data_IF_306002300460
#
_entry.id   IF_306002300460
#
_cell.length_a   1.000
_cell.length_b   1.000
_cell.length_c   1.000
_cell.angle_alpha   90.00
_cell.angle_beta   90.00
_cell.angle_gamma   90.00
#
_symmetry.space_group_name_H-M   'P 1'
#
loop_
_entity.id
_entity.type
_entity.pdbx_description
1 polymer ?
#
# COMPACT_ATOMS: atom_id res chain seq x y z
N UNK A 1 8.21 -42.39 -36.18
CA UNK A 1 9.15 -41.63 -36.13
C UNK A 1 8.10 -40.13 -35.30
N UNK A 2 8.42 -40.30 -33.75
CA UNK A 2 7.66 -39.36 -33.30
C UNK A 2 8.03 -38.93 -32.06
N UNK A 3 9.34 -40.04 -31.12
CA UNK A 3 9.39 -39.21 -30.25
C UNK A 3 10.82 -38.38 -30.24
N UNK A 4 11.58 -38.18 -30.95
CA UNK A 4 13.21 -37.74 -31.27
C UNK A 4 12.86 -36.56 -31.16
N UNK A 5 12.09 -35.74 -31.61
CA UNK A 5 12.33 -34.48 -31.79
C UNK A 5 11.72 -33.51 -30.85
N UNK A 6 11.80 -33.50 -30.03
CA UNK A 6 11.27 -32.75 -28.99
C UNK A 6 12.28 -32.66 -27.79
N UNK A 7 13.07 -33.60 -27.97
CA UNK A 7 14.72 -33.17 -26.92
C UNK A 7 15.73 -32.71 -27.72
N UNK A 8 15.69 -32.03 -28.95
CA UNK A 8 16.88 -31.11 -29.80
C UNK A 8 16.62 -29.85 -28.63
N UNK A 9 15.73 -29.40 -27.64
CA UNK A 9 15.67 -27.69 -27.85
C UNK A 9 16.17 -27.21 -26.90
N UNK A 10 16.27 -27.78 -25.83
CA UNK A 10 16.33 -27.53 -24.36
C UNK A 10 17.98 -27.27 -24.03
N UNK A 11 18.48 -26.14 -24.21
CA UNK A 11 20.02 -25.90 -24.02
C UNK A 11 20.65 -25.89 -23.00
N UNK A 12 19.39 -25.72 -22.09
CA UNK A 12 19.90 -24.87 -20.82
C UNK A 12 19.79 -25.58 -19.53
N UNK A 13 20.03 -25.61 -18.67
CA UNK A 13 20.33 -26.65 -17.43
C UNK A 13 19.29 -25.86 -16.56
N UNK A 14 18.00 -26.80 -16.40
CA UNK A 14 16.64 -25.85 -15.86
C UNK A 14 17.08 -26.33 -14.12
N UNK A 15 16.77 -24.83 -13.58
CA UNK A 15 16.40 -25.60 -12.24
C UNK A 15 15.25 -26.45 -11.46
N UNK A 16 16.34 -27.17 -10.70
CA UNK A 16 15.24 -28.93 -10.73
C UNK A 16 13.97 -28.24 -9.93
N UNK A 17 12.98 -28.46 -10.24
CA UNK A 17 11.48 -28.75 -10.12
C UNK A 17 10.79 -30.09 -9.68
N UNK A 18 10.57 -30.50 -8.81
CA UNK A 18 10.11 -31.76 -8.09
C UNK A 18 8.56 -31.36 -7.70
N UNK A 19 7.79 -32.08 -8.43
CA UNK A 19 6.15 -31.28 -7.35
C UNK A 19 5.78 -31.41 -6.03
N UNK A 20 6.58 -32.60 -5.69
CA UNK A 20 6.33 -32.89 -4.17
C UNK A 20 7.21 -32.37 -3.01
N UNK A 21 8.14 -31.37 -3.63
CA UNK A 21 9.10 -30.62 -2.60
C UNK A 21 8.54 -29.44 -2.76
N UNK A 22 7.33 -29.24 -3.17
CA UNK A 22 6.87 -27.75 -3.42
C UNK A 22 4.52 -28.12 -2.92
N UNK A 23 4.78 -27.05 -2.53
CA UNK A 23 2.72 -26.15 -2.70
C UNK A 23 2.30 -25.61 -3.58
N UNK A 24 1.55 -25.75 -3.95
CA UNK A 24 0.75 -25.19 -4.99
C UNK A 24 -0.34 -24.33 -4.05
N UNK A 25 -0.20 -23.50 -4.18
CA UNK A 25 -0.95 -21.61 -3.40
C UNK A 25 -1.59 -21.16 -4.88
N UNK A 26 -2.26 -20.67 -4.02
CA UNK A 26 -3.15 -18.94 -4.55
C UNK A 26 -3.24 -17.54 -3.82
N UNK A 27 -4.15 -17.09 -4.49
CA UNK A 27 -3.71 -15.66 -3.60
C UNK A 27 -5.16 -15.64 -3.03
N UNK A 28 -5.18 -15.19 -1.58
CA UNK A 28 -6.06 -15.14 -0.40
C UNK A 28 -7.22 -14.09 -1.09
N UNK A 29 -8.21 -14.75 -1.99
CA UNK A 29 -9.32 -13.48 -2.39
C UNK A 29 -10.44 -13.73 -1.28
N UNK A 30 -10.14 -13.33 -0.21
CA UNK A 30 -11.26 -13.75 0.71
C UNK A 30 -11.43 -12.02 1.51
N UNK A 31 -12.28 -11.17 1.72
CA UNK A 31 -12.04 -9.78 2.50
C UNK A 31 -12.22 -10.13 3.81
N UNK A 32 -11.89 -9.98 5.16
CA UNK A 32 -10.95 -8.12 5.08
C UNK A 32 -9.39 -8.61 4.39
N UNK A 33 -8.80 -9.54 4.11
CA UNK A 33 -7.79 -10.43 4.21
C UNK A 33 -6.54 -10.32 2.72
N UNK A 34 -7.36 -10.32 1.64
CA UNK A 34 -6.42 -10.45 0.46
C UNK A 34 -7.24 -9.81 -0.53
N UNK A 35 -7.25 -10.39 -1.97
CA UNK A 35 -5.40 -10.81 -2.34
C UNK A 35 -4.24 -10.19 -2.11
N UNK A 36 -4.36 -8.67 -1.95
CA UNK A 36 -3.17 -7.82 -1.50
C UNK A 36 -4.00 -6.64 -0.59
N UNK A 37 -3.50 -6.33 0.11
CA UNK A 37 -3.42 -5.01 1.32
C UNK A 37 -2.52 -4.21 0.80
N UNK A 38 -2.49 -2.57 0.99
CA UNK A 38 -1.73 -1.67 0.41
C UNK A 38 -1.52 -1.23 2.01
N UNK A 39 -0.70 -0.54 2.33
CA UNK A 39 0.02 -0.29 3.61
C UNK A 39 0.43 1.06 4.01
N UNK A 40 -0.24 1.82 4.18
CA UNK A 40 -0.08 3.42 4.64
C UNK A 40 0.78 3.65 5.49
N UNK A 41 1.39 4.53 4.99
CA UNK A 41 2.25 5.17 5.77
C UNK A 41 2.53 4.98 7.56
N UNK A 42 1.13 4.99 8.18
CA UNK A 42 0.70 4.40 9.72
C UNK A 42 0.91 3.03 9.89
N UNK A 43 1.09 2.64 9.06
CA UNK A 43 1.35 0.64 9.30
C UNK A 43 2.53 0.36 8.87
N UNK A 44 3.34 0.63 8.38
CA UNK A 44 4.40 0.74 8.61
C UNK A 44 5.65 1.11 9.65
N UNK A 45 5.71 0.06 10.58
CA UNK A 45 7.06 -0.02 11.50
C UNK A 45 8.09 0.39 11.11
N UNK A 46 9.13 0.53 12.17
CA UNK A 46 10.36 0.50 12.04
C UNK A 46 10.93 0.02 10.69
N UNK A 47 10.79 -1.56 10.80
CA UNK A 47 10.98 -3.01 10.34
C UNK A 47 10.85 -2.85 8.91
N UNK A 48 9.61 -2.22 7.90
CA UNK A 48 8.81 -2.26 7.69
C UNK A 48 8.87 -1.31 6.33
N UNK A 49 9.78 -0.31 6.68
CA UNK A 49 9.86 1.08 6.29
C UNK A 49 9.74 1.65 4.64
N UNK A 50 9.80 0.48 4.04
CA UNK A 50 9.82 0.44 2.33
C UNK A 50 8.64 -0.10 1.54
N UNK A 51 8.21 -0.61 2.37
CA UNK A 51 7.16 -1.68 1.64
C UNK A 51 5.59 -1.15 1.72
N UNK A 52 5.33 -1.16 -0.03
CA UNK A 52 3.71 -0.35 0.04
C UNK A 52 2.67 -1.18 0.43
N UNK A 53 2.99 -2.03 0.24
CA UNK A 53 1.72 -3.26 0.46
C UNK A 53 2.74 -5.20 0.52
N UNK A 54 1.15 -5.85 1.01
CA UNK A 54 1.55 -7.29 1.10
C UNK A 54 1.01 -8.30 0.34
N UNK A 55 1.21 -9.33 -0.33
CA UNK A 55 0.53 -10.06 -1.34
C UNK A 55 0.42 -11.29 -0.21
N UNK A 56 -0.83 -11.74 0.07
CA UNK A 56 -1.31 -12.69 0.60
C UNK A 56 -1.69 -14.16 0.29
N UNK A 57 -0.64 -15.33 -0.03
CA UNK A 57 -0.99 -16.67 -0.46
C UNK A 57 -1.76 -17.70 0.50
N UNK A 58 -2.17 -18.29 0.26
CA UNK A 58 -3.13 -19.48 1.27
C UNK A 58 -2.58 -20.69 -0.10
N UNK A 59 -2.68 -22.35 0.85
CA UNK A 59 -2.31 -23.60 -0.05
C UNK A 59 -3.46 -23.82 -0.87
N UNK A 60 -3.82 -24.50 -2.12
CA UNK A 60 -5.01 -24.66 -2.92
C UNK A 60 -5.49 -25.84 -2.17
N UNK A 61 -6.53 -25.53 -2.08
CA UNK A 61 -7.59 -27.04 -1.24
C UNK A 61 -7.73 -26.79 0.14
N UNK A 62 -6.72 -25.48 1.07
CA UNK A 62 -6.86 -25.30 1.99
C UNK A 62 -8.86 -25.29 2.39
N UNK A 63 -9.46 -25.56 3.55
CA UNK A 63 -10.40 -25.45 3.99
C UNK A 63 -11.12 -23.82 4.33
N UNK A 64 -12.02 -24.34 4.92
CA UNK A 64 -12.44 -22.59 5.48
C UNK A 64 -11.77 -21.93 6.13
N UNK A 65 -11.50 -20.86 5.58
CA UNK A 65 -10.34 -19.72 6.09
C UNK A 65 -10.84 -19.55 7.71
N UNK A 66 -9.89 -19.92 8.74
CA UNK A 66 -9.75 -20.10 9.83
C UNK A 66 -8.49 -19.16 10.47
N UNK A 67 -8.81 -18.77 11.60
CA UNK A 67 -7.72 -17.61 12.38
C UNK A 67 -6.02 -18.39 12.44
N UNK A 68 -6.33 -19.81 12.75
CA UNK A 68 -5.50 -20.53 12.71
C UNK A 68 -4.87 -21.11 11.09
N UNK A 69 -5.22 -20.55 10.07
CA UNK A 69 -5.03 -21.00 8.50
C UNK A 69 -3.70 -20.42 8.33
N UNK A 70 -2.78 -21.31 8.05
CA UNK A 70 -1.44 -20.68 7.54
C UNK A 70 -1.28 -19.86 6.30
N UNK A 71 -0.72 -18.75 6.33
CA UNK A 71 -0.76 -18.38 5.43
C UNK A 71 0.63 -17.40 5.24
N UNK A 72 1.04 -17.43 3.78
CA UNK A 72 2.19 -16.08 3.48
C UNK A 72 2.11 -15.12 3.28
N UNK A 73 2.67 -14.16 4.17
CA UNK A 73 2.59 -12.51 3.22
C UNK A 73 4.50 -12.53 2.37
N UNK A 74 4.30 -11.87 1.02
CA UNK A 74 5.26 -11.43 0.53
C UNK A 74 5.14 -9.88 0.42
N UNK A 75 6.05 -9.61 0.78
CA UNK A 75 5.71 -7.91 1.11
C UNK A 75 6.44 -7.24 -0.28
N UNK A 76 5.50 -6.10 -0.56
CA UNK A 76 5.84 -5.54 -2.21
C UNK A 76 6.04 -4.23 -2.15
N UNK A 77 7.12 -3.55 -2.51
CA UNK A 77 7.01 -2.37 -3.14
C UNK A 77 6.97 -1.58 -4.38
N UNK A 78 6.12 -0.32 -4.03
CA UNK A 78 6.03 0.97 -5.47
C UNK A 78 5.56 0.14 -6.78
N UNK A 79 5.90 0.33 -7.63
CA UNK A 79 5.04 -0.04 -9.00
C UNK A 79 4.83 -1.29 -9.26
N UNK A 80 5.67 -2.02 -8.58
CA UNK A 80 5.13 -3.47 -8.92
C UNK A 80 3.81 -4.27 -7.95
N UNK A 81 3.54 -3.35 -6.92
CA UNK A 81 2.59 -3.91 -6.27
C UNK A 81 1.29 -2.85 -7.18
N UNK A 82 1.51 -1.57 -7.34
CA UNK A 82 -0.12 -1.44 -8.57
C UNK A 82 -0.17 -2.08 -9.29
N UNK A 83 0.87 -2.42 -10.13
CA UNK A 83 0.29 -2.91 -11.32
C UNK A 83 -0.01 -4.12 -10.85
N UNK A 84 0.53 -5.21 -10.31
CA UNK A 84 -0.27 -6.46 -9.26
C UNK A 84 -1.83 -5.98 -9.32
N UNK A 85 -2.11 -5.18 -7.98
CA UNK A 85 -3.28 -4.78 -7.81
C UNK A 85 -4.34 -4.53 -9.03
N UNK A 86 -3.98 -3.87 -9.93
CA UNK A 86 -4.74 -2.91 -11.10
C UNK A 86 -5.18 -4.25 -11.97
N UNK A 87 -4.04 -5.31 -12.31
CA UNK A 87 -4.60 -6.70 -12.92
C UNK A 87 -5.50 -7.96 -11.76
N UNK A 88 -5.51 -7.15 -10.84
CA UNK A 88 -6.49 -8.38 -9.77
C UNK A 88 -7.61 -8.04 -10.02
N UNK A 89 -7.88 -6.26 -10.29
CA UNK A 89 -9.06 -5.86 -10.43
C UNK A 89 -9.38 -5.43 -11.85
N UNK A 90 -9.14 -5.66 -12.76
CA UNK A 90 -9.18 -6.30 -14.36
C UNK A 90 -9.26 -4.80 -14.85
N UNK A 91 -8.13 -3.82 -14.23
CA UNK A 91 -7.98 -2.16 -14.26
C UNK A 91 -6.86 -2.42 -15.62
N UNK A 92 -7.25 -1.89 -17.01
CA UNK A 92 -6.42 -1.41 -17.83
C UNK A 92 -6.04 -0.57 -18.05
N UNK A 93 -4.94 -0.01 -17.67
CA UNK A 93 -4.32 1.16 -18.06
C UNK A 93 -4.13 1.75 -19.99
N UNK A 94 -4.18 2.85 -20.44
CA UNK A 94 -4.35 3.27 -21.72
C UNK A 94 -3.71 2.65 -22.61
N UNK A 95 -2.03 2.74 -21.81
CA UNK A 95 -0.74 2.22 -22.27
C UNK A 95 -0.22 1.02 -21.95
N UNK A 96 0.46 0.11 -22.15
CA UNK A 96 0.86 -1.26 -21.20
C UNK A 96 1.87 -0.39 -20.77
N UNK A 97 1.84 -1.16 -19.22
CA UNK A 97 3.07 -0.73 -17.83
C UNK A 97 4.37 -1.99 -18.16
N UNK A 98 5.39 -1.48 -17.88
CA UNK A 98 6.73 -2.74 -17.82
C UNK A 98 6.14 -4.12 -18.22
N UNK A 99 5.37 -4.69 -17.04
CA UNK A 99 4.78 -5.86 -17.00
C UNK A 99 3.89 -6.27 -17.97
N UNK A 100 2.97 -5.60 -18.59
CA UNK A 100 2.17 -6.04 -19.84
C UNK A 100 3.43 -5.92 -20.99
N UNK A 101 4.26 -5.26 -20.77
CA UNK A 101 5.51 -4.89 -22.29
C UNK A 101 5.61 -6.44 -21.79
N UNK A 102 6.61 -7.05 -21.25
CA UNK A 102 6.98 -8.07 -20.18
C UNK A 102 5.97 -9.78 -20.97
N UNK A 103 4.79 -9.32 -20.39
CA UNK A 103 3.92 -10.10 -21.23
C UNK A 103 3.61 -10.55 -22.61
N UNK A 104 3.59 -9.21 -22.89
CA UNK A 104 3.25 -8.83 -24.72
C UNK A 104 4.83 -9.78 -25.64
N UNK A 105 5.94 -9.62 -25.00
CA UNK A 105 7.26 -10.18 -25.40
C UNK A 105 6.88 -11.53 -25.01
N UNK A 106 7.15 -12.06 -24.37
CA UNK A 106 7.06 -13.50 -24.17
C UNK A 106 5.64 -13.74 -24.73
N UNK A 107 4.41 -13.36 -25.20
CA UNK A 107 2.85 -14.08 -26.25
C UNK A 107 3.69 -14.10 -26.95
N UNK A 108 4.35 -13.26 -28.21
CA UNK A 108 4.81 -12.63 -29.28
C UNK A 108 5.69 -14.18 -29.45
N UNK A 109 7.03 -14.14 -28.53
CA UNK A 109 8.06 -15.36 -28.34
C UNK A 109 6.85 -16.92 -28.84
N UNK A 110 6.02 -16.94 -27.72
CA UNK A 110 4.93 -17.93 -27.72
C UNK A 110 4.65 -18.33 -29.19
N UNK A 111 4.27 -17.50 -29.80
CA UNK A 111 3.38 -17.62 -31.19
C UNK A 111 4.20 -18.07 -31.86
N UNK A 112 5.21 -17.36 -32.21
CA UNK A 112 6.67 -17.82 -33.02
C UNK A 112 7.63 -19.24 -33.17
N UNK A 113 7.37 -19.58 -31.37
CA UNK A 113 7.99 -21.01 -31.28
C UNK A 113 7.32 -21.50 -30.06
N UNK A 114 6.03 -22.24 -30.53
CA UNK A 114 5.07 -22.81 -29.71
C UNK A 114 6.14 -23.88 -29.22
N UNK A 115 5.77 -24.68 -27.69
CA UNK A 115 6.43 -25.39 -26.68
C UNK A 115 7.77 -24.98 -26.31
N UNK A 116 8.10 -23.85 -26.42
CA UNK A 116 9.39 -23.08 -25.63
C UNK A 116 9.32 -22.09 -24.80
N UNK A 117 8.13 -20.98 -25.07
CA UNK A 117 8.31 -19.85 -24.35
C UNK A 117 6.56 -19.37 -23.49
N UNK A 118 6.37 -20.98 -23.69
CA UNK A 118 4.88 -20.63 -22.87
C UNK A 118 5.45 -20.69 -21.24
N UNK A 119 4.91 -19.91 -20.18
CA UNK A 119 4.85 -19.56 -19.11
C UNK A 119 4.49 -20.78 -18.22
N UNK A 120 4.77 -21.76 -17.79
CA UNK A 120 4.45 -23.34 -17.35
C UNK A 120 3.85 -23.00 -16.06
N UNK A 121 4.51 -22.37 -15.21
CA UNK A 121 4.57 -22.06 -13.90
C UNK A 121 5.59 -20.99 -13.28
N UNK A 122 5.51 -20.29 -11.91
CA UNK A 122 5.60 -19.61 -11.30
C UNK A 122 6.18 -20.00 -9.69
N UNK A 123 7.39 -20.60 -9.28
CA UNK A 123 7.66 -20.91 -8.37
C UNK A 123 8.55 -19.75 -6.91
N UNK A 124 8.29 -19.76 -5.95
CA UNK A 124 9.09 -19.36 -5.08
C UNK A 124 10.05 -20.27 -4.45
N UNK A 125 11.39 -20.19 -4.49
CA UNK A 125 12.13 -21.26 -4.48
C UNK A 125 12.98 -21.91 -3.10
N UNK A 126 13.07 -19.94 -2.71
CA UNK A 126 13.90 -20.24 -2.02
C UNK A 126 13.76 -18.41 -0.50
N UNK A 127 14.43 -18.93 0.07
CA UNK A 127 14.04 -17.49 1.21
C UNK A 127 15.55 -17.62 1.90
N UNK A 128 16.40 -16.21 1.76
CA UNK A 128 17.52 -16.11 1.91
C UNK A 128 17.54 -14.40 2.35
N UNK A 129 18.43 -14.11 3.57
CA UNK A 129 18.14 -13.15 4.04
C UNK A 129 16.89 -12.41 4.42
N UNK A 130 15.75 -12.80 4.91
CA UNK A 130 14.23 -12.73 4.49
C UNK A 130 14.06 -12.22 2.65
N UNK A 131 14.68 -12.19 1.79
CA UNK A 131 14.46 -11.73 0.59
C UNK A 131 13.96 -13.38 0.01
N UNK A 132 12.46 -13.17 -0.72
CA UNK A 132 12.15 -14.54 -1.19
C UNK A 132 12.54 -14.24 -2.92
N UNK A 133 13.05 -15.52 -3.36
CA UNK A 133 13.69 -15.92 -4.75
C UNK A 133 12.51 -16.37 -5.51
N UNK A 134 12.22 -16.25 -6.68
CA UNK A 134 11.16 -16.07 -7.46
C UNK A 134 12.04 -17.36 -8.72
N UNK A 135 11.45 -18.11 -9.49
CA UNK A 135 11.67 -18.94 -10.71
C UNK A 135 10.49 -18.75 -11.59
N UNK A 136 10.73 -18.24 -12.74
CA UNK A 136 10.00 -18.74 -13.40
C UNK A 136 10.28 -19.72 -14.61
N UNK A 137 8.98 -20.69 -15.00
CA UNK A 137 9.53 -21.88 -15.93
C UNK A 137 8.94 -21.83 -17.12
N UNK A 138 9.21 -21.85 -18.15
CA UNK A 138 9.15 -21.50 -19.81
C UNK A 138 9.30 -23.19 -20.26
N UNK A 139 8.48 -23.27 -21.16
CA UNK A 139 8.57 -24.83 -22.02
C UNK A 139 7.00 -25.26 -22.82
N UNK A 140 6.73 -26.56 -22.79
CA UNK A 140 5.71 -26.50 -23.76
C UNK A 140 4.60 -26.97 -22.47
N UNK A 141 3.12 -26.48 -23.07
CA UNK A 141 2.39 -25.98 -22.42
C UNK A 141 1.21 -27.91 -22.29
N UNK A 142 1.58 -28.85 -23.41
CA UNK A 142 1.03 -29.50 -24.35
C UNK A 142 1.49 -30.71 -23.26
N UNK A 143 2.64 -30.74 -22.85
CA UNK A 143 3.80 -31.83 -22.66
C UNK A 143 3.97 -31.55 -20.96
N UNK A 144 4.25 -30.29 -20.74
CA UNK A 144 4.47 -29.73 -19.22
C UNK A 144 6.00 -29.95 -19.30
N UNK A 145 6.63 -30.45 -20.27
CA UNK A 145 8.56 -30.50 -20.20
C UNK A 145 8.87 -28.84 -20.43
N UNK A 146 9.27 -28.46 -19.07
CA UNK A 146 10.10 -27.52 -19.19
C UNK A 146 11.26 -27.27 -19.69
N UNK A 147 11.57 -26.56 -20.47
CA UNK A 147 12.78 -25.66 -21.53
C UNK A 147 14.06 -24.75 -20.93
N UNK A 148 13.39 -24.20 -19.89
CA UNK A 148 14.26 -22.92 -19.83
C UNK A 148 13.80 -22.18 -18.68
N UNK A 149 14.52 -21.58 -17.84
CA UNK A 149 13.86 -20.70 -16.37
C UNK A 149 14.58 -19.62 -16.54
N UNK A 150 14.38 -19.28 -15.45
CA UNK A 150 14.52 -17.33 -15.08
C UNK A 150 14.59 -17.07 -13.75
N UNK A 151 15.42 -16.48 -12.65
CA UNK A 151 15.41 -15.83 -11.83
C UNK A 151 14.63 -14.36 -11.77
N UNK A 152 13.28 -14.51 -11.23
CA UNK A 152 12.45 -13.09 -10.75
C UNK A 152 12.45 -13.15 -9.15
N UNK A 153 11.96 -11.38 -9.41
CA UNK A 153 11.19 -11.56 -7.62
C UNK A 153 9.41 -12.02 -7.74
N UNK A 154 9.14 -12.66 -6.52
CA UNK A 154 7.66 -13.03 -6.28
C UNK A 154 6.67 -12.39 -7.04
N UNK A 155 6.97 -10.68 -6.66
CA UNK A 155 6.40 -9.93 -7.47
C UNK A 155 5.75 -10.11 -8.79
N UNK A 156 7.17 -9.95 -9.51
CA UNK A 156 6.93 -9.88 -11.08
C UNK A 156 6.30 -11.29 -11.30
N UNK A 157 7.03 -12.44 -11.24
CA UNK A 157 6.08 -13.94 -11.33
C UNK A 157 4.85 -13.85 -11.19
N UNK A 158 4.28 -13.40 -9.80
CA UNK A 158 2.65 -13.25 -9.44
C UNK A 158 2.17 -12.31 -10.60
N UNK A 159 2.64 -11.64 -10.78
CA UNK A 159 1.49 -10.35 -11.93
C UNK A 159 1.59 -11.47 -13.27
N UNK A 160 2.79 -12.40 -13.91
CA UNK A 160 3.02 -13.15 -14.99
C UNK A 160 1.76 -14.04 -15.40
N UNK A 161 2.03 -14.58 -13.70
CA UNK A 161 0.91 -16.00 -13.42
C UNK A 161 -0.38 -15.28 -13.84
N UNK A 162 -1.05 -14.18 -13.24
CA UNK A 162 -1.97 -13.94 -13.28
C UNK A 162 -2.75 -13.22 -15.02
N UNK A 163 -1.61 -12.89 -15.44
CA UNK A 163 -2.06 -12.43 -16.89
C UNK A 163 -1.74 -13.80 -17.88
N UNK A 164 -1.21 -15.51 -17.63
CA UNK A 164 -1.20 -16.75 -18.14
C UNK A 164 -2.01 -17.20 -17.80
N UNK A 165 -2.16 -17.11 -16.22
CA UNK A 165 -3.81 -18.07 -15.49
C UNK A 165 -2.43 -19.21 -15.38
N UNK A 166 -1.00 -19.45 -14.95
CA UNK A 166 -0.07 -20.24 -15.17
C UNK A 166 -0.22 -20.49 -13.45
N UNK A 167 -0.25 -21.57 -12.50
CA UNK A 167 -0.08 -21.95 -11.19
C UNK A 167 1.32 -21.60 -10.86
N UNK A 168 0.94 -20.98 -9.55
CA UNK A 168 1.72 -20.55 -8.58
C UNK A 168 2.61 -21.90 -7.14
N UNK A 169 3.61 -21.83 -7.37
CA UNK A 169 4.77 -22.82 -6.16
C UNK A 169 5.06 -21.98 -4.89
N UNK A 170 5.29 -22.77 -4.25
CA UNK A 170 5.49 -22.48 -3.20
C UNK A 170 6.98 -23.66 -2.75
N UNK A 171 8.31 -24.21 -2.57
CA UNK A 171 8.85 -24.70 -2.29
C UNK A 171 8.88 -24.91 -0.40
N UNK A 172 8.34 -26.18 0.14
CA UNK A 172 8.29 -27.07 1.44
C UNK A 172 9.15 -26.06 2.23
N UNK A 173 10.40 -25.96 2.52
CA UNK A 173 11.10 -25.24 2.74
C UNK A 173 10.66 -24.09 3.08
N UNK A 174 10.63 -23.20 2.34
CA UNK A 174 9.64 -21.60 2.37
C UNK A 174 8.79 -21.54 2.85
N UNK A 175 7.85 -22.34 2.68
CA UNK A 175 6.13 -22.56 3.55
C UNK A 175 6.92 -22.76 4.84
N UNK A 176 7.51 -23.35 5.09
CA UNK A 176 7.56 -23.84 6.57
C UNK A 176 8.19 -23.19 7.31
N UNK A 177 9.41 -22.29 6.95
CA UNK A 177 9.94 -21.43 7.33
C UNK A 177 9.35 -19.78 7.61
N UNK A 178 8.38 -19.59 6.81
CA UNK A 178 7.81 -18.33 6.37
C UNK A 178 6.22 -18.23 6.73
N UNK A 179 5.56 -19.25 6.91
CA UNK A 179 4.10 -19.90 6.28
C UNK A 179 3.69 -19.22 8.16
N UNK A 180 2.64 -18.40 8.66
CA UNK A 180 2.47 -17.88 9.96
C UNK A 180 0.78 -18.17 9.82
N UNK A 181 0.26 -18.94 10.90
CA UNK A 181 -1.34 -18.22 11.21
C UNK A 181 -1.75 -17.10 10.88
N UNK A 182 -2.80 -17.01 10.35
CA UNK A 182 -3.95 -15.85 9.95
C UNK A 182 -3.73 -14.73 11.30
N UNK A 183 -4.00 -14.95 12.44
CA UNK A 183 -3.87 -14.50 13.42
C UNK A 183 -2.80 -13.79 14.04
N UNK A 184 -1.55 -14.55 13.42
CA UNK A 184 0.22 -14.02 13.65
C UNK A 184 -0.13 -12.88 12.49
N UNK A 185 -0.80 -12.69 11.37
CA UNK A 185 -0.07 -12.00 10.09
C UNK A 185 -0.70 -10.65 10.12
N UNK A 186 0.56 -10.21 9.53
CA UNK A 186 0.56 -8.42 9.53
C UNK A 186 -1.25 -7.96 9.30
N UNK A 187 -1.34 -8.43 7.98
CA UNK A 187 -2.93 -8.32 7.25
C UNK A 187 -4.28 -8.80 8.39
N UNK A 188 -4.21 -9.43 9.09
CA UNK A 188 -4.84 -9.73 10.45
C UNK A 188 -5.14 -8.78 11.32
N UNK A 189 -3.65 -8.29 11.59
CA UNK A 189 -3.36 -7.18 12.96
C UNK A 189 -3.78 -6.03 11.79
N UNK A 190 -3.96 -5.62 10.80
CA UNK A 190 -4.51 -4.93 10.16
C UNK A 190 -6.16 -4.47 10.34
N UNK A 191 -6.79 -5.36 9.72
CA UNK A 191 -8.12 -5.86 9.64
C UNK A 191 -8.79 -5.67 10.82
N UNK A 192 -8.07 -6.23 11.96
CA UNK A 192 -8.97 -5.96 13.12
C UNK A 192 -8.90 -4.58 13.63
N UNK A 193 -7.53 -3.70 13.27
CA UNK A 193 -7.35 -2.20 13.66
C UNK A 193 -8.65 -1.73 12.97
N UNK A 194 -8.89 -1.77 11.52
CA UNK A 194 -9.63 -1.03 10.80
C UNK A 194 -11.31 -0.84 11.19
N UNK A 195 -11.53 -2.38 11.49
CA UNK A 195 -12.73 -2.82 12.41
C UNK A 195 -12.82 -1.91 13.85
N UNK A 196 -11.80 -1.82 14.52
CA UNK A 196 -11.84 -1.12 15.75
C UNK A 196 -12.41 0.40 15.50
N UNK A 197 -11.75 1.07 14.52
CA UNK A 197 -11.72 2.38 14.27
C UNK A 197 -12.93 3.01 13.79
N UNK A 198 -13.56 2.15 12.72
CA UNK A 198 -14.58 2.01 11.97
C UNK A 198 -15.54 1.88 13.45
N UNK A 199 -15.74 1.23 14.47
CA UNK A 199 -16.74 1.42 15.59
C UNK A 199 -16.71 2.33 16.50
N UNK A 200 -15.40 2.84 16.60
CA UNK A 200 -15.29 4.13 17.65
C UNK A 200 -15.87 5.41 16.34
N UNK A 201 -15.09 5.35 15.64
CA UNK A 201 -16.10 6.74 14.38
C UNK A 201 -17.98 6.51 14.54
N UNK A 202 -18.05 5.67 14.51
CA UNK A 202 -19.51 5.24 14.28
C UNK A 202 -20.40 5.42 15.48
N UNK A 203 -19.06 5.38 16.77
CA UNK A 203 -19.99 5.38 18.02
C UNK A 203 -20.17 7.49 18.51
N UNK A 204 -18.96 8.20 17.77
CA UNK A 204 -18.67 9.55 17.65
C UNK A 204 -19.29 10.16 17.05
N UNK A 205 -19.73 9.36 16.03
CA UNK A 205 -21.24 10.16 14.81
C UNK A 205 -22.22 9.93 15.67
N UNK A 206 -22.33 8.82 16.52
CA UNK A 206 -24.31 8.89 16.85
C UNK A 206 -23.90 10.06 18.21
N UNK A 207 -23.25 9.88 19.00
CA UNK A 207 -23.08 10.39 20.02
C UNK A 207 -23.29 12.56 19.75
N UNK A 208 -22.23 12.70 18.27
CA UNK A 208 -22.32 13.90 18.13
C UNK A 208 -23.76 14.24 17.30
N UNK A 209 -24.33 13.29 16.73
CA UNK A 209 -25.95 13.44 16.07
C UNK A 209 -27.31 13.85 17.77
N UNK A 210 -26.86 12.84 18.50
CA UNK A 210 -27.68 12.48 19.61
C UNK A 210 -27.74 14.44 20.65
N UNK A 211 -26.29 15.02 20.40
CA UNK A 211 -25.67 16.16 21.43
C UNK A 211 -26.33 17.52 20.39
N UNK A 212 -26.71 17.43 19.41
CA UNK A 212 -27.13 18.17 18.35
C UNK A 212 -28.57 18.03 17.79
N UNK A 213 -29.57 17.03 18.11
CA UNK A 213 -30.50 17.26 18.44
C UNK A 213 -31.06 17.84 20.16
N UNK A 214 -30.60 17.57 21.03
CA UNK A 214 -31.01 18.12 22.60
C UNK A 214 -30.21 19.80 22.50
N UNK A 215 -29.74 20.35 21.79
CA UNK A 215 -29.45 21.58 21.30
C UNK A 215 -30.30 22.33 20.40
N UNK A 216 -31.13 21.40 19.82
CA UNK A 216 -32.10 21.97 18.65
C UNK A 216 -33.55 22.23 19.86
N UNK A 217 -33.99 21.32 20.60
CA UNK A 217 -34.86 21.73 21.46
C UNK A 217 -34.96 22.22 22.63
N UNK A 218 -33.87 22.62 23.03
CA UNK A 218 -33.62 23.74 23.97
C UNK A 218 -34.24 25.43 23.48
N UNK A 219 -33.86 25.30 21.86
CA UNK A 219 -33.64 26.98 21.31
C UNK A 219 -35.37 26.81 20.95
N UNK A 220 -35.94 25.83 20.52
CA UNK A 220 -37.28 25.43 19.56
C UNK A 220 -38.43 26.29 20.55
N UNK A 221 -38.30 27.20 21.66
CA UNK A 221 -39.22 27.60 22.98
C UNK A 221 -39.99 29.29 22.22
N UNK A 222 -39.88 29.69 21.27
CA UNK A 222 -40.59 30.85 20.73
C UNK A 222 -40.63 31.19 19.49
N UNK A 223 -41.64 31.88 19.21
CA UNK A 223 -42.42 31.98 17.50
C UNK A 223 -42.45 31.20 16.89
N UNK A 224 -43.72 30.54 16.13
CA UNK A 224 -44.90 31.66 15.76
C UNK A 224 -44.96 32.01 14.52
N UNK A 225 -46.02 31.41 14.20
CA UNK A 225 -46.95 31.26 12.99
C UNK A 225 -45.88 31.70 11.35
N UNK A 226 -45.89 31.62 10.38
CA UNK A 226 -46.63 31.98 9.11
C UNK A 226 -46.94 30.91 7.92
N UNK A 227 -47.73 31.06 7.40
CA UNK A 227 -48.19 30.28 6.03
C UNK A 227 -47.50 29.74 4.71
N UNK A 228 -48.48 29.22 4.03
CA UNK A 228 -47.91 27.60 2.98
C UNK A 228 -47.87 28.96 1.75
N UNK A 229 -47.08 28.35 0.30
CA UNK A 229 -47.63 28.65 -0.66
C UNK A 229 -46.60 27.41 -1.66
N UNK A 230 -47.72 26.36 -2.08
CA UNK A 230 -46.89 25.75 -3.64
C UNK A 230 -46.22 26.88 -4.82
N UNK A 231 -45.26 26.71 -5.27
CA UNK A 231 -45.48 26.19 -6.67
C UNK A 231 -44.25 25.14 -7.02
N UNK A 232 -44.55 24.47 -8.14
CA UNK A 232 -43.40 24.09 -8.83
C UNK A 232 -43.03 24.88 -9.93
N UNK A 233 -42.12 24.30 -10.15
CA UNK A 233 -41.47 24.83 -11.89
C UNK A 233 -39.96 23.88 -12.40
N UNK A 234 -40.39 23.03 -13.57
CA UNK A 234 -39.21 22.29 -14.42
C UNK A 234 -38.64 23.20 -14.97
N UNK A 235 -37.47 23.60 -15.18
CA UNK A 235 -36.68 24.62 -16.21
C UNK A 235 -35.03 23.87 -15.86
N UNK A 236 -34.19 24.36 -17.27
CA UNK A 236 -33.54 23.49 -17.55
C UNK A 236 -32.30 24.66 -17.81
N UNK A 237 -30.60 24.18 -17.70
CA UNK A 237 -29.72 24.56 -18.28
C UNK A 237 -28.90 25.54 -17.09
N UNK A 238 -27.48 24.65 -16.89
CA UNK A 238 -26.36 25.08 -17.18
C UNK A 238 -25.60 26.64 -17.03
N UNK A 239 -24.48 26.13 -15.95
CA UNK A 239 -23.70 27.16 -16.11
C UNK A 239 -22.27 27.07 -15.43
N UNK A 240 -21.34 26.71 -16.02
CA UNK A 240 -19.91 26.07 -14.67
C UNK A 240 -19.86 27.59 -13.93
N UNK A 241 -18.90 27.42 -12.92
CA UNK A 241 -17.93 27.81 -12.44
C UNK A 241 -17.02 26.94 -10.83
N UNK A 242 -15.85 26.84 -10.98
CA UNK A 242 -15.21 26.87 -9.85
C UNK A 242 -14.78 26.28 -8.53
N UNK A 243 -14.10 25.40 -8.82
CA UNK A 243 -13.88 24.32 -7.59
C UNK A 243 -12.98 24.77 -6.53
N UNK A 244 -13.09 24.32 -5.31
CA UNK A 244 -12.77 24.98 -4.47
C UNK A 244 -12.47 23.80 -3.17
N UNK A 245 -11.40 23.12 -3.82
CA UNK A 245 -10.95 21.83 -3.16
C UNK A 245 -10.28 22.36 -1.63
N UNK A 246 -11.52 22.14 -0.47
CA UNK A 246 -10.34 21.77 0.62
C UNK A 246 -9.50 20.61 1.07
N UNK A 247 -8.32 21.08 1.60
CA UNK A 247 -7.37 19.82 1.31
C UNK A 247 -7.53 19.37 2.58
N UNK A 248 -7.45 18.34 2.48
CA UNK A 248 -7.20 17.51 4.44
C UNK A 248 -6.17 17.32 4.43
N UNK A 249 -5.49 18.09 5.69
CA UNK A 249 -3.90 18.23 5.69
C UNK A 249 -3.78 17.63 6.47
N UNK A 250 -3.26 16.42 5.97
CA UNK A 250 -2.13 15.43 6.82
C UNK A 250 -1.65 16.11 8.32
N UNK A 251 -1.69 14.99 9.18
CA UNK A 251 -0.86 15.63 10.31
C UNK A 251 0.50 15.35 10.56
N UNK A 252 1.56 15.52 9.01
CA UNK A 252 2.99 15.44 8.32
C UNK A 252 3.05 16.42 7.33
N UNK A 253 2.17 17.35 7.28
CA UNK A 253 2.22 18.39 6.37
C UNK A 253 2.49 19.72 7.07
N UNK A 254 3.78 19.96 7.46
CA UNK A 254 4.88 20.56 7.65
C UNK A 254 4.85 21.64 7.22
N UNK A 255 3.96 21.93 6.04
CA UNK A 255 3.69 23.34 5.37
C UNK A 255 2.56 24.11 6.09
N UNK A 256 1.83 23.24 6.64
CA UNK A 256 0.15 24.07 7.61
C UNK A 256 0.95 24.57 8.60
N UNK A 257 0.31 26.18 8.78
CA UNK A 257 0.41 26.69 10.00
C UNK A 257 -0.38 26.47 11.05
N UNK A 258 0.02 26.19 12.29
CA UNK A 258 -0.87 26.07 13.47
C UNK A 258 -0.73 27.35 14.24
N UNK A 259 -2.26 27.81 14.69
CA UNK A 259 -1.88 29.02 15.43
C UNK A 259 -1.18 28.79 16.62
N UNK A 260 -1.28 27.65 17.10
CA UNK A 260 -0.11 27.40 18.46
C UNK A 260 1.50 27.59 18.30
N UNK A 261 1.57 27.54 17.07
CA UNK A 261 2.98 27.21 16.55
C UNK A 261 4.09 28.69 17.66
N UNK A 262 5.12 28.44 17.58
CA UNK A 262 5.88 29.67 17.97
C UNK A 262 6.32 30.51 16.38
N UNK A 263 6.06 31.82 16.52
CA UNK A 263 6.40 32.53 15.22
C UNK A 263 7.69 32.69 14.87
N UNK A 264 9.26 31.63 15.06
CA UNK A 264 10.19 31.90 14.35
C UNK A 264 9.93 30.00 13.19
N UNK A 265 9.11 29.53 13.77
CA UNK A 265 8.53 28.09 13.49
C UNK A 265 7.57 28.27 12.55
N UNK A 266 6.54 28.95 12.81
CA UNK A 266 5.38 29.48 11.43
C UNK A 266 6.61 30.31 10.33
N UNK A 267 7.25 31.24 10.30
CA UNK A 267 8.40 31.74 9.63
C UNK A 267 9.19 30.85 8.44
N UNK A 268 9.34 29.33 9.25
CA UNK A 268 10.11 28.39 8.80
C UNK A 268 9.64 27.90 7.63
N UNK A 269 8.45 27.14 8.15
CA UNK A 269 7.24 26.64 7.32
C UNK A 269 6.57 27.26 6.74
N UNK A 270 6.56 28.56 6.39
CA UNK A 270 5.78 29.74 5.61
C UNK A 270 7.18 29.54 4.55
N UNK A 271 8.23 29.68 4.35
CA UNK A 271 9.59 29.60 3.88
C UNK A 271 9.57 28.48 3.15
N UNK A 272 9.56 27.28 4.08
CA UNK A 272 9.37 25.89 3.06
C UNK A 272 8.74 26.01 2.22
N UNK A 273 7.35 26.79 2.41
CA UNK A 273 6.26 26.20 1.78
C UNK A 273 6.37 26.97 0.35
N UNK A 274 7.00 28.64 0.36
CA UNK A 274 7.17 28.83 -0.74
C UNK A 274 8.35 28.48 -1.56
N UNK A 275 9.40 27.72 -1.16
CA UNK A 275 11.14 26.85 -1.35
C UNK A 275 10.31 25.81 -2.59
N UNK A 276 9.08 24.93 -1.83
CA UNK A 276 8.38 24.20 -2.46
C UNK A 276 7.49 24.42 -3.74
N UNK A 277 7.05 26.05 -3.98
CA UNK A 277 5.94 26.34 -4.66
C UNK A 277 6.96 26.70 -5.93
N UNK A 278 8.33 27.21 -5.68
CA UNK A 278 9.01 28.00 -6.55
C UNK A 278 9.57 26.39 -7.26
N UNK A 279 10.51 25.71 -6.39
CA UNK A 279 10.46 24.44 -7.13
C UNK A 279 11.94 24.23 -6.89
N UNK A 280 12.37 25.34 -5.77
CA UNK A 280 13.76 25.33 -5.00
C UNK A 280 13.87 24.35 -3.86
N UNK A 281 13.90 22.79 -4.50
CA UNK A 281 14.65 21.37 -3.81
C UNK A 281 16.01 22.00 -3.11
N UNK A 282 16.60 22.25 -3.11
CA UNK A 282 17.99 22.36 -2.60
C UNK A 282 17.94 23.77 -1.12
N UNK A 283 16.80 25.00 -1.51
CA UNK A 283 16.73 25.67 -0.32
C UNK A 283 15.59 24.77 0.97
N UNK A 284 14.65 23.98 -0.11
CA UNK A 284 13.69 22.99 0.62
C UNK A 284 14.43 22.10 1.72
N UNK A 285 15.63 21.79 1.12
CA UNK A 285 15.91 20.97 2.59
C UNK A 285 16.79 21.22 3.24
N UNK A 286 17.25 22.49 2.95
CA UNK A 286 18.46 23.24 4.41
C UNK A 286 16.96 24.00 5.21
N UNK A 287 15.71 24.24 4.60
CA UNK A 287 15.08 24.11 5.39
C UNK A 287 14.60 23.42 6.62
N UNK A 288 14.18 22.29 5.48
CA UNK A 288 13.85 20.99 6.42
C UNK A 288 14.88 20.43 7.38
N UNK A 289 16.31 20.55 6.96
CA UNK A 289 17.02 20.23 8.21
C UNK A 289 17.89 21.31 9.22
N UNK A 290 17.30 22.14 9.25
CA UNK A 290 16.63 23.39 9.96
C UNK A 290 16.92 22.74 11.57
N UNK A 291 17.89 23.43 12.26
CA UNK A 291 17.81 22.52 14.07
C UNK A 291 16.29 22.92 14.67
N UNK A 292 15.69 23.58 14.06
CA UNK A 292 14.18 24.38 14.91
C UNK A 292 13.59 23.51 14.35
N UNK A 293 13.51 23.49 13.08
CA UNK A 293 12.47 22.22 12.60
C UNK A 293 12.07 21.05 12.51
N UNK A 294 13.68 20.37 12.64
CA UNK A 294 14.55 19.14 13.33
C UNK A 294 13.48 18.68 14.86
N UNK A 295 13.67 19.94 15.67
CA UNK A 295 13.49 19.72 17.00
C UNK A 295 11.54 19.75 16.98
N UNK A 296 10.90 20.56 16.55
CA UNK A 296 9.66 20.43 16.13
C UNK A 296 8.87 19.64 15.77
N UNK A 297 10.04 18.34 14.28
CA UNK A 297 9.44 17.63 13.89
C UNK A 297 9.39 16.11 14.70
N UNK A 298 10.43 16.53 15.57
CA UNK A 298 10.45 15.59 16.92
C UNK A 298 9.16 15.96 18.37
N UNK A 299 9.18 17.12 18.46
CA UNK A 299 7.74 17.27 19.11
C UNK A 299 6.78 16.97 18.78
N UNK A 300 6.32 17.04 17.56
CA UNK A 300 5.32 16.64 17.02
C UNK A 300 5.00 15.04 16.81
N UNK A 301 5.83 14.22 16.91
CA UNK A 301 6.34 13.12 16.91
C UNK A 301 6.32 12.13 18.09
N UNK A 302 6.60 13.05 19.47
CA UNK A 302 6.20 12.36 20.64
C UNK A 302 4.76 13.09 21.20
N UNK A 303 3.57 13.69 20.32
CA UNK A 303 2.78 14.55 20.64
C UNK A 303 2.34 13.26 20.02
N UNK A 304 1.93 12.76 19.06
CA UNK A 304 1.38 11.71 17.85
C UNK A 304 1.24 10.34 18.86
N UNK A 305 2.75 10.19 19.66
CA UNK A 305 3.08 8.87 20.53
C UNK A 305 1.83 8.67 21.88
N UNK A 306 1.79 9.94 22.14
CA UNK A 306 0.72 10.42 23.14
C UNK A 306 2.42 10.54 25.08
N UNK A 307 3.17 10.42 24.23
CA UNK A 307 4.33 11.14 25.15
C UNK A 307 4.47 12.55 25.61
N UNK A 308 3.18 13.04 26.23
CA UNK A 308 2.98 14.64 26.47
C UNK A 308 4.32 15.80 27.27
N UNK A 309 4.71 14.15 28.27
CA UNK A 309 5.59 14.60 28.92
C UNK A 309 7.14 15.58 28.13
N UNK A 310 7.29 14.36 27.34
CA UNK A 310 8.84 14.38 26.14
C UNK A 310 8.92 15.54 25.27
N UNK A 311 6.90 15.59 24.72
CA UNK A 311 7.27 16.98 24.34
C UNK A 311 7.18 18.06 24.59
N UNK A 312 6.73 17.97 25.81
CA UNK A 312 6.96 19.74 27.08
C UNK A 312 8.28 19.58 27.28
N UNK A 313 8.74 18.88 27.13
CA UNK A 313 10.43 19.06 27.47
C UNK A 313 11.15 19.93 26.44
N UNK A 314 11.00 19.10 25.32
CA UNK A 314 11.63 20.01 23.68
C UNK A 314 11.20 20.83 23.38
N UNK A 315 9.81 21.19 23.65
CA UNK A 315 8.93 22.87 23.36
C UNK A 315 9.82 23.30 24.33
N UNK A 316 10.37 23.41 25.48
CA UNK A 316 11.15 23.83 26.38
C UNK A 316 12.26 24.17 25.76
N UNK A 317 13.12 23.58 25.34
CA UNK A 317 14.36 23.02 25.04
C UNK A 317 14.48 24.26 23.73
N UNK A 318 13.50 24.18 22.77
CA UNK A 318 13.12 24.81 21.53
C UNK A 318 12.62 25.99 21.70
N UNK A 319 12.05 26.71 22.69
CA UNK A 319 11.95 27.56 22.60
C UNK A 319 13.37 29.11 23.97
N UNK A 320 13.89 27.75 24.25
CA UNK A 320 15.56 28.24 25.25
C UNK A 320 16.49 28.60 24.01
N UNK A 321 16.71 27.50 23.20
CA UNK A 321 17.46 27.93 22.01
C UNK A 321 17.01 28.99 20.63
N UNK A 322 15.87 29.24 20.66
CA UNK A 322 15.43 30.50 19.89
C UNK A 322 15.18 31.59 20.72
N UNK A 323 15.59 31.99 22.63
CA UNK A 323 15.26 33.10 23.11
C UNK A 323 17.42 33.55 22.96
N UNK A 324 17.82 32.46 23.57
CA UNK A 324 19.57 32.15 23.05
C UNK A 324 20.02 33.16 21.73
N UNK A 325 19.31 32.18 20.41
CA UNK A 325 19.73 32.89 19.30
C UNK A 325 19.41 34.56 19.04
N UNK A 326 17.79 34.99 19.27
CA UNK A 326 17.38 36.20 19.23
C UNK A 326 18.01 36.92 20.11
N UNK A 327 18.57 36.61 21.89
CA UNK A 327 19.29 37.45 22.04
C UNK A 327 20.61 37.82 21.85
N UNK A 328 21.48 36.68 21.29
CA UNK A 328 22.93 37.32 20.63
C UNK A 328 23.00 37.83 19.39
N UNK A 329 21.74 38.17 18.49
CA UNK A 329 21.83 39.34 17.15
C UNK A 329 21.33 40.64 17.38
N UNK A 330 21.03 41.02 19.05
CA UNK A 330 20.81 42.44 19.30
C UNK A 330 22.22 43.05 20.08
#
# INVERSE_FOLDING_TARGET
MGRQTVLALCKFNTYPFKENEYHRVELLNRAPYGPMRFLSARETDSDYSGFTSVIVFQREHEGPLTIETPILEVFVTGDAAYNIHAQLHGQKENRPVVHDLMFNLLARAAEMQPGQWQLLRVAIVALKDDLFVGRLFFGDAATGTVCWDCDCRPSDGVYLSLRTQCPIYVARSVWEEAAAPLRLSKVHMLAVKDDLMAKEQQQQQHEQMQASQHQTQAQGGASGAATAAMKSNSGCKGASAGGGGASSSSPYDFTAIKLDDIEDIKLLKRELAIALQEEDYAAAARLRDHPYMQLYRRIEAFRLLGRASDAEALQRELATMITRNNAGVA
#
